data_IF_281778794944
#
_entry.id   IF_281778794944
#
_cell.length_a   1.000
_cell.length_b   1.000
_cell.length_c   1.000
_cell.angle_alpha   90.00
_cell.angle_beta   90.00
_cell.angle_gamma   90.00
#
_symmetry.space_group_name_H-M   'P 1'
#
loop_
_entity.id
_entity.type
_entity.pdbx_description
1 polymer ?
#
# COMPACT_ATOMS: atom_id res chain seq x y z
N UNK A 1 9.14 22.73 -7.53
CA UNK A 1 8.42 23.71 -8.67
C UNK A 1 7.19 23.10 -9.07
N UNK A 2 6.00 23.41 -8.45
CA UNK A 2 4.46 23.40 -8.57
C UNK A 2 4.23 24.77 -9.58
N UNK A 3 3.75 24.68 -10.67
CA UNK A 3 3.62 25.75 -11.67
C UNK A 3 1.93 25.74 -11.55
N UNK A 4 1.61 26.59 -10.68
CA UNK A 4 -0.25 26.88 -10.51
C UNK A 4 0.13 27.75 -11.61
N UNK A 5 -0.55 26.67 -12.39
CA UNK A 5 -1.20 27.53 -13.75
C UNK A 5 -2.26 28.61 -13.33
N UNK A 6 -2.65 29.68 -13.30
CA UNK A 6 -3.92 30.58 -12.87
C UNK A 6 -5.19 30.13 -13.23
N UNK A 7 -5.95 29.17 -12.69
CA UNK A 7 -7.39 29.59 -13.13
C UNK A 7 -7.87 30.10 -14.30
N UNK A 8 -8.21 29.06 -15.18
CA UNK A 8 -8.57 28.99 -16.27
C UNK A 8 -10.61 29.38 -16.07
N UNK A 9 -10.95 29.54 -14.93
CA UNK A 9 -12.34 29.56 -14.56
C UNK A 9 -13.06 31.01 -14.83
N UNK A 10 -11.90 31.99 -14.89
CA UNK A 10 -12.06 33.11 -15.01
C UNK A 10 -12.30 33.77 -16.46
N UNK A 11 -11.68 33.15 -17.06
CA UNK A 11 -11.59 33.46 -18.70
C UNK A 11 -13.03 32.28 -19.33
N UNK A 12 -13.20 31.67 -18.89
CA UNK A 12 -14.57 30.77 -19.04
C UNK A 12 -15.95 31.74 -18.91
N UNK A 13 -15.79 31.90 -17.34
CA UNK A 13 -16.67 32.96 -17.23
C UNK A 13 -16.86 33.90 -18.19
N UNK A 14 -15.66 34.42 -18.38
CA UNK A 14 -15.87 35.90 -19.25
C UNK A 14 -16.18 35.86 -20.72
N UNK A 15 -16.02 34.57 -21.53
CA UNK A 15 -16.26 34.24 -22.39
C UNK A 15 -18.20 33.69 -22.38
N UNK A 16 -18.29 33.23 -20.95
CA UNK A 16 -20.00 32.98 -21.07
C UNK A 16 -20.74 34.49 -20.94
N UNK A 17 -20.43 35.71 -20.23
CA UNK A 17 -20.88 36.39 -19.85
C UNK A 17 -20.43 37.37 -21.62
N UNK A 18 -19.47 37.37 -22.25
CA UNK A 18 -19.42 37.73 -24.00
C UNK A 18 -20.41 37.61 -24.96
N UNK A 19 -21.05 36.33 -24.90
CA UNK A 19 -22.00 35.52 -25.61
C UNK A 19 -23.17 35.90 -25.23
N UNK A 20 -23.72 36.03 -23.80
CA UNK A 20 -24.79 36.62 -23.58
C UNK A 20 -25.31 37.95 -23.73
N UNK A 21 -23.98 38.97 -23.79
CA UNK A 21 -24.22 39.87 -23.99
C UNK A 21 -23.84 39.90 -26.22
N UNK A 22 -23.82 39.08 -26.85
CA UNK A 22 -23.63 39.31 -28.35
C UNK A 22 -25.22 39.12 -28.75
N UNK A 23 -25.60 37.58 -27.83
CA UNK A 23 -26.93 37.29 -28.52
C UNK A 23 -28.10 38.68 -27.91
N UNK A 24 -27.52 39.55 -26.80
CA UNK A 24 -28.90 40.20 -26.42
C UNK A 24 -29.13 41.71 -27.15
N UNK A 25 -27.06 41.78 -27.85
CA UNK A 25 -27.62 42.38 -28.97
C UNK A 25 -28.04 42.16 -30.41
N UNK A 26 -27.60 41.00 -30.98
CA UNK A 26 -28.49 40.39 -31.80
C UNK A 26 -30.11 40.48 -31.45
N UNK A 27 -30.50 40.48 -30.56
CA UNK A 27 -32.04 40.05 -30.31
C UNK A 27 -32.56 41.64 -30.67
N UNK A 28 -31.65 42.72 -29.50
CA UNK A 28 -32.12 44.04 -30.21
C UNK A 28 -31.81 44.71 -31.48
N UNK A 29 -31.10 43.90 -32.21
CA UNK A 29 -31.22 44.32 -33.78
C UNK A 29 -32.20 44.03 -34.36
N UNK A 30 -32.54 42.79 -34.10
CA UNK A 30 -33.58 42.18 -34.59
C UNK A 30 -34.81 42.84 -34.31
N UNK A 31 -35.14 43.11 -33.17
CA UNK A 31 -36.12 43.94 -33.15
C UNK A 31 -36.42 45.43 -33.66
N UNK A 32 -35.22 45.98 -33.55
CA UNK A 32 -34.81 47.57 -33.98
C UNK A 32 -35.59 47.08 -36.18
N UNK A 33 -35.03 46.03 -36.42
CA UNK A 33 -34.83 45.92 -37.95
C UNK A 33 -36.46 45.70 -38.25
N UNK A 34 -37.08 44.91 -37.37
CA UNK A 34 -38.31 44.52 -37.78
C UNK A 34 -39.43 45.69 -37.46
N UNK A 35 -39.11 46.78 -36.48
CA UNK A 35 -39.98 48.13 -35.96
C UNK A 35 -39.38 48.68 -37.10
N UNK A 36 -38.29 48.81 -37.61
CA UNK A 36 -38.00 50.07 -39.07
C UNK A 36 -38.56 49.72 -40.11
N UNK A 37 -38.51 47.89 -40.35
CA UNK A 37 -39.71 47.71 -41.59
C UNK A 37 -40.93 47.91 -41.59
N UNK A 38 -41.38 48.21 -40.57
CA UNK A 38 -42.82 48.57 -40.23
C UNK A 38 -43.26 49.75 -40.30
N UNK A 39 -42.17 50.67 -39.68
CA UNK A 39 -42.14 51.79 -39.43
C UNK A 39 -42.20 52.54 -41.25
N UNK A 40 -41.30 51.76 -42.13
CA UNK A 40 -40.76 52.65 -43.57
C UNK A 40 -42.37 51.65 -44.50
N UNK A 41 -43.08 50.86 -43.85
CA UNK A 41 -43.93 50.39 -44.65
C UNK A 41 -45.24 51.38 -44.16
N UNK A 42 -45.63 51.67 -43.04
CA UNK A 42 -46.13 52.96 -42.92
C UNK A 42 -46.47 54.45 -42.95
N UNK A 43 -44.64 54.83 -43.76
CA UNK A 43 -44.65 55.62 -44.40
C UNK A 43 -43.82 56.97 -42.99
N UNK A 44 -43.35 56.30 -42.33
CA UNK A 44 -42.98 57.54 -41.31
C UNK A 44 -41.78 57.81 -41.74
N UNK A 45 -41.11 58.96 -41.32
CA UNK A 45 -39.42 59.51 -41.24
C UNK A 45 -38.28 58.39 -40.15
N UNK A 46 -37.89 57.34 -41.11
CA UNK A 46 -36.78 56.81 -40.61
C UNK A 46 -35.56 57.03 -39.63
N UNK A 47 -35.11 57.06 -38.26
CA UNK A 47 -33.74 57.74 -37.96
C UNK A 47 -32.57 56.91 -38.22
N UNK A 48 -33.23 55.57 -38.95
CA UNK A 48 -31.94 54.86 -39.56
C UNK A 48 -32.53 53.67 -40.49
N UNK A 49 -31.63 53.76 -41.49
CA UNK A 49 -32.06 53.22 -42.85
C UNK A 49 -31.53 51.57 -42.86
N UNK A 50 -32.76 50.74 -42.87
CA UNK A 50 -33.22 49.41 -42.75
C UNK A 50 -31.40 48.50 -43.32
N UNK A 51 -31.59 49.63 -44.14
CA UNK A 51 -30.18 48.57 -44.88
C UNK A 51 -28.97 48.69 -44.22
N UNK A 52 -28.11 49.48 -42.78
CA UNK A 52 -27.54 49.60 -42.19
C UNK A 52 -27.81 49.01 -40.82
N UNK A 53 -28.90 48.77 -40.51
CA UNK A 53 -28.91 47.83 -39.42
C UNK A 53 -28.80 46.48 -39.70
N UNK A 54 -29.07 46.09 -41.24
CA UNK A 54 -28.84 44.59 -41.74
C UNK A 54 -27.26 44.51 -41.72
N UNK A 55 -26.57 45.34 -42.32
CA UNK A 55 -25.06 45.69 -42.09
C UNK A 55 -24.22 45.69 -40.70
N UNK A 56 -24.95 45.95 -39.95
CA UNK A 56 -24.57 45.65 -38.19
C UNK A 56 -25.01 44.24 -38.03
N UNK A 57 -25.81 43.64 -38.56
CA UNK A 57 -25.88 42.30 -38.31
C UNK A 57 -24.98 41.19 -39.05
N UNK A 58 -24.82 41.80 -40.37
CA UNK A 58 -23.67 40.91 -40.92
C UNK A 58 -22.91 40.75 -40.02
N UNK A 59 -21.79 42.13 -39.41
CA UNK A 59 -21.39 42.24 -38.77
C UNK A 59 -21.16 41.53 -37.23
N UNK A 60 -21.87 41.48 -36.90
CA UNK A 60 -22.06 40.53 -35.51
C UNK A 60 -22.09 39.20 -35.90
N UNK A 61 -22.80 39.06 -36.50
CA UNK A 61 -22.68 37.77 -37.55
C UNK A 61 -20.89 37.03 -37.33
N UNK A 62 -20.36 37.67 -38.12
CA UNK A 62 -18.79 37.28 -38.52
C UNK A 62 -18.55 37.25 -37.32
N UNK A 63 -18.47 37.99 -36.39
CA UNK A 63 -18.12 37.96 -34.58
C UNK A 63 -18.43 36.50 -33.99
N UNK A 64 -19.80 36.28 -33.80
CA UNK A 64 -20.49 34.91 -33.72
C UNK A 64 -19.58 33.51 -34.22
N UNK A 65 -19.69 33.72 -35.63
CA UNK A 65 -18.38 33.20 -36.03
C UNK A 65 -17.36 32.87 -35.46
N UNK A 66 -16.51 34.03 -35.79
CA UNK A 66 -15.46 33.87 -35.02
C UNK A 66 -15.28 33.20 -33.48
N UNK A 67 -16.22 33.50 -32.71
CA UNK A 67 -16.07 32.59 -31.07
C UNK A 67 -16.43 31.04 -31.33
N UNK A 68 -17.28 30.87 -32.42
CA UNK A 68 -17.92 29.70 -32.21
C UNK A 68 -16.50 28.62 -32.89
N UNK A 69 -15.57 29.24 -33.88
CA UNK A 69 -14.03 28.79 -33.78
C UNK A 69 -13.39 28.53 -33.14
N UNK A 70 -12.96 29.78 -32.13
CA UNK A 70 -12.70 29.72 -30.78
C UNK A 70 -13.14 28.67 -29.69
N UNK A 71 -14.14 28.33 -29.61
CA UNK A 71 -15.04 27.14 -28.65
C UNK A 71 -14.42 26.02 -29.39
N UNK A 72 -14.52 25.74 -30.88
CA UNK A 72 -13.96 24.27 -31.30
C UNK A 72 -12.68 24.53 -30.82
N UNK A 73 -11.81 25.00 -30.72
CA UNK A 73 -10.37 25.40 -30.36
C UNK A 73 -10.04 24.58 -29.12
N UNK A 74 -11.11 25.55 -28.58
CA UNK A 74 -10.98 25.70 -27.00
C UNK A 74 -11.29 23.79 -26.43
N UNK A 75 -12.76 23.16 -27.34
CA UNK A 75 -12.88 21.89 -27.14
C UNK A 75 -11.66 21.13 -27.19
N UNK A 76 -11.33 21.16 -28.42
CA UNK A 76 -9.78 20.87 -28.55
C UNK A 76 -8.74 20.72 -27.22
N UNK A 77 -8.59 21.55 -27.28
CA UNK A 77 -7.44 21.84 -26.25
C UNK A 77 -8.05 21.37 -24.51
N UNK A 78 -9.20 21.22 -24.38
CA UNK A 78 -9.31 20.55 -23.26
C UNK A 78 -9.53 19.01 -23.46
N UNK A 79 -9.26 18.22 -24.62
CA UNK A 79 -9.41 16.82 -25.33
C UNK A 79 -7.88 16.91 -25.18
N UNK A 80 -7.22 17.15 -25.35
CA UNK A 80 -5.50 17.24 -25.12
C UNK A 80 -5.15 17.21 -24.11
N UNK A 81 -5.60 18.56 -23.18
CA UNK A 81 -5.56 18.47 -21.87
C UNK A 81 -6.00 17.46 -20.95
N UNK A 82 -7.05 16.78 -20.90
CA UNK A 82 -7.05 15.53 -20.54
C UNK A 82 -6.42 14.28 -20.90
N UNK A 83 -5.50 13.97 -22.29
CA UNK A 83 -5.15 12.85 -22.80
C UNK A 83 -3.84 13.20 -22.01
N UNK A 84 -3.42 14.52 -21.90
CA UNK A 84 -1.61 14.79 -21.05
C UNK A 84 -1.99 14.47 -19.83
N UNK A 85 -3.25 15.20 -19.40
CA UNK A 85 -3.31 14.56 -17.82
C UNK A 85 -3.41 13.01 -17.78
N UNK A 86 -4.16 12.41 -18.28
CA UNK A 86 -4.22 10.74 -18.17
C UNK A 86 -2.82 10.22 -18.45
N UNK A 87 -2.06 10.33 -19.37
CA UNK A 87 -0.76 9.81 -19.90
C UNK A 87 0.33 10.36 -18.24
N UNK A 88 0.23 11.31 -17.85
CA UNK A 88 1.00 11.38 -16.40
C UNK A 88 0.56 10.77 -15.28
N UNK A 89 -1.02 10.14 -15.54
CA UNK A 89 -1.26 9.78 -14.39
C UNK A 89 -0.76 7.81 -14.41
N UNK A 90 -0.71 7.56 -15.74
CA UNK A 90 -0.22 6.50 -16.19
C UNK A 90 1.33 6.55 -15.78
N UNK A 91 2.20 7.36 -15.97
CA UNK A 91 3.76 7.55 -15.83
C UNK A 91 3.73 7.96 -13.53
N UNK A 92 3.22 8.47 -13.43
CA UNK A 92 2.81 8.15 -11.77
C UNK A 92 2.72 6.85 -11.15
N UNK A 93 1.74 6.16 -11.72
CA UNK A 93 1.21 4.62 -11.61
C UNK A 93 2.73 3.77 -11.71
N UNK A 94 3.06 3.81 -12.92
CA UNK A 94 4.17 3.14 -13.65
C UNK A 94 5.58 3.08 -12.56
N UNK A 95 5.59 4.63 -12.10
CA UNK A 95 6.86 5.21 -10.88
C UNK A 95 6.96 4.47 -9.47
N UNK A 96 5.09 4.32 -9.15
CA UNK A 96 4.54 3.89 -8.52
C UNK A 96 4.87 2.03 -8.53
N UNK A 97 4.49 1.34 -9.51
CA UNK A 97 4.97 -0.11 -9.59
C UNK A 97 6.59 -0.02 -9.39
N UNK A 98 7.32 0.79 -10.15
CA UNK A 98 9.02 0.77 -9.92
C UNK A 98 9.26 0.46 -8.82
N UNK A 99 8.81 1.71 -8.04
CA UNK A 99 9.24 1.53 -6.16
C UNK A 99 8.81 0.46 -5.19
N UNK A 100 7.67 -0.04 -5.68
CA UNK A 100 6.94 -1.19 -4.99
C UNK A 100 7.72 -2.31 -5.33
N UNK A 101 8.27 -2.61 -6.76
CA UNK A 101 9.17 -3.91 -7.42
C UNK A 101 10.54 -3.60 -6.46
N UNK A 102 11.22 -2.16 -6.67
CA UNK A 102 12.57 -2.15 -5.78
C UNK A 102 12.25 -2.55 -4.04
N UNK A 103 11.44 -1.99 -3.45
CA UNK A 103 11.62 -2.17 -1.84
C UNK A 103 10.92 -3.92 -1.99
N UNK A 104 10.37 -4.90 -2.51
CA UNK A 104 10.47 -6.13 -2.60
C UNK A 104 11.38 -6.92 -2.68
N UNK A 105 12.38 -6.32 -3.68
CA UNK A 105 13.42 -7.02 -3.96
C UNK A 105 14.78 -6.62 -2.59
N UNK A 106 14.44 -5.43 -2.40
CA UNK A 106 15.68 -4.90 -1.09
C UNK A 106 14.94 -5.82 0.22
N UNK A 107 13.50 -6.17 0.51
CA UNK A 107 13.32 -7.04 1.54
C UNK A 107 13.54 -8.18 1.35
N UNK A 108 13.39 -8.98 -0.22
CA UNK A 108 14.06 -10.12 0.06
C UNK A 108 15.38 -10.28 0.00
N UNK A 109 16.13 -9.38 -0.27
CA UNK A 109 17.68 -9.44 -0.42
C UNK A 109 18.15 -9.23 1.51
N UNK A 110 17.03 -8.67 2.24
CA UNK A 110 17.36 -8.44 3.62
C UNK A 110 17.42 -9.96 4.22
N UNK A 111 15.79 -10.85 3.99
CA UNK A 111 15.43 -12.24 4.20
C UNK A 111 16.60 -13.12 3.82
N UNK A 112 16.91 -12.98 2.78
CA UNK A 112 18.14 -13.96 2.25
C UNK A 112 19.20 -13.96 2.87
N UNK A 113 19.63 -12.40 3.15
CA UNK A 113 21.13 -12.09 4.38
C UNK A 113 20.48 -12.69 5.85
N UNK A 114 19.31 -12.38 6.20
CA UNK A 114 19.70 -12.86 7.51
C UNK A 114 19.00 -14.62 7.77
N UNK A 115 18.72 -15.04 6.83
CA UNK A 115 18.48 -16.30 6.51
C UNK A 115 20.11 -17.10 6.02
N UNK A 116 20.79 -16.64 5.65
CA UNK A 116 22.01 -17.31 4.71
C UNK A 116 22.75 -16.76 6.54
N UNK A 117 22.89 -15.53 7.48
CA UNK A 117 23.28 -15.52 8.71
C UNK A 117 22.72 -16.44 9.93
N UNK A 118 21.33 -16.84 9.56
CA UNK A 118 21.01 -18.16 10.54
C UNK A 118 21.94 -19.31 10.06
N UNK A 119 21.82 -20.09 8.85
CA UNK A 119 22.40 -21.25 8.61
C UNK A 119 23.97 -20.82 9.14
N UNK A 120 24.46 -19.84 8.99
CA UNK A 120 25.76 -19.85 9.45
C UNK A 120 26.04 -20.21 10.81
N UNK A 121 25.38 -18.98 11.68
CA UNK A 121 25.36 -19.68 12.91
C UNK A 121 24.78 -20.95 13.88
N UNK A 122 23.73 -21.66 13.03
CA UNK A 122 23.15 -22.73 12.76
C UNK A 122 24.41 -23.79 12.88
N UNK A 123 24.98 -24.23 13.75
CA UNK A 123 26.01 -25.64 13.82
C UNK A 123 25.40 -26.88 13.34
N UNK A 124 25.94 -28.06 12.86
CA UNK A 124 25.88 -28.68 11.80
C UNK A 124 25.02 -29.84 12.82
N UNK A 125 23.80 -29.32 12.85
CA UNK A 125 22.87 -30.44 13.43
C UNK A 125 22.15 -31.36 12.77
N UNK A 126 22.20 -32.49 12.87
CA UNK A 126 22.48 -33.75 11.95
C UNK A 126 20.56 -33.71 12.09
N UNK A 127 19.66 -34.34 10.87
CA UNK A 127 18.63 -34.40 11.20
C UNK A 127 17.79 -35.69 11.80
N UNK A 128 19.17 -36.15 11.89
CA UNK A 128 18.67 -37.74 13.20
C UNK A 128 18.46 -36.86 14.77
N UNK A 129 19.52 -36.37 15.11
CA UNK A 129 19.15 -35.06 16.25
C UNK A 129 17.61 -34.96 16.21
N UNK A 130 17.49 -33.68 15.49
CA UNK A 130 16.43 -33.54 15.16
C UNK A 130 15.04 -34.34 15.19
N UNK A 131 14.84 -34.93 14.98
CA UNK A 131 14.16 -36.39 15.38
C UNK A 131 14.19 -36.62 16.64
N UNK A 132 15.13 -36.81 17.36
CA UNK A 132 15.33 -37.42 18.13
C UNK A 132 14.64 -36.41 19.17
N UNK A 133 15.03 -35.41 19.29
CA UNK A 133 14.86 -34.04 20.00
C UNK A 133 13.33 -34.41 19.53
N UNK A 134 12.51 -34.25 18.61
CA UNK A 134 11.03 -33.64 18.24
C UNK A 134 10.18 -34.85 18.72
N UNK A 135 10.73 -35.78 19.02
CA UNK A 135 10.56 -37.22 19.62
C UNK A 135 10.39 -37.23 21.30
N UNK A 136 11.67 -36.48 21.50
CA UNK A 136 11.43 -36.43 23.35
C UNK A 136 10.28 -35.34 23.58
N UNK A 137 10.44 -33.98 22.71
CA UNK A 137 9.25 -33.31 22.94
C UNK A 137 7.65 -33.20 22.71
N UNK A 138 7.40 -34.11 22.12
CA UNK A 138 6.09 -34.07 21.14
C UNK A 138 5.52 -34.96 22.69
N UNK A 139 5.44 -35.30 23.55
CA UNK A 139 4.80 -35.73 24.74
C UNK A 139 4.07 -34.59 25.58
N UNK A 140 5.31 -33.58 25.64
CA UNK A 140 4.78 -32.22 26.63
C UNK A 140 4.35 -30.99 25.29
N UNK A 141 4.12 -31.16 24.20
CA UNK A 141 3.74 -30.77 23.65
C UNK A 141 2.47 -30.72 22.80
N UNK A 142 2.41 -32.10 22.67
CA UNK A 142 1.08 -32.43 22.03
C UNK A 142 -0.27 -32.40 23.00
N UNK A 143 -1.16 -31.75 23.06
CA UNK A 143 -2.51 -31.97 23.52
C UNK A 143 -3.44 -32.89 22.14
N UNK A 144 -3.26 -34.24 22.03
CA UNK A 144 -3.96 -34.81 21.37
C UNK A 144 -5.50 -34.16 20.87
N UNK A 145 -5.80 -34.29 19.71
CA UNK A 145 -7.36 -33.42 19.64
C UNK A 145 -8.39 -34.19 20.01
N UNK A 146 -9.41 -33.64 20.92
CA UNK A 146 -10.19 -33.85 21.86
C UNK A 146 -9.64 -34.59 23.52
N UNK A 147 -8.55 -33.93 23.86
CA UNK A 147 -8.24 -34.10 24.79
C UNK A 147 -8.87 -33.57 26.01
N UNK A 148 -9.57 -34.42 27.31
CA UNK A 148 -10.16 -34.89 27.82
C UNK A 148 -9.93 -35.03 29.46
N UNK A 149 -9.64 -34.27 30.26
CA UNK A 149 -9.05 -34.32 31.55
C UNK A 149 -9.99 -35.23 32.22
N UNK A 150 -11.28 -35.63 32.18
CA UNK A 150 -11.77 -36.56 32.82
C UNK A 150 -11.35 -38.36 32.00
N UNK A 151 -11.28 -38.42 31.01
CA UNK A 151 -11.09 -39.64 30.59
C UNK A 151 -9.56 -40.47 30.72
N UNK A 152 -9.11 -41.29 31.19
CA UNK A 152 -8.31 -42.26 31.44
C UNK A 152 -7.49 -42.39 29.93
N UNK A 153 -6.77 -41.64 29.61
CA UNK A 153 -6.26 -41.42 28.42
C UNK A 153 -5.12 -42.29 28.31
N UNK A 154 -5.21 -43.23 27.35
CA UNK A 154 -4.36 -44.21 26.93
C UNK A 154 -2.95 -43.80 26.65
N UNK A 155 -2.97 -42.58 25.92
CA UNK A 155 -1.73 -41.57 25.83
C UNK A 155 -1.40 -41.22 26.87
N UNK A 156 0.24 -41.53 27.51
CA UNK A 156 0.60 -40.79 28.41
C UNK A 156 1.29 -39.13 27.88
N UNK A 157 0.58 -38.73 27.93
CA UNK A 157 0.71 -36.97 27.77
C UNK A 157 1.25 -36.45 29.08
N UNK A 158 1.99 -35.66 29.57
CA UNK A 158 2.63 -35.49 30.28
C UNK A 158 2.60 -33.78 30.42
N UNK A 159 2.33 -32.65 31.74
CA UNK A 159 2.09 -31.44 31.50
C UNK A 159 2.78 -30.72 31.15
N UNK A 160 2.86 -29.51 30.33
CA UNK A 160 4.00 -29.03 29.46
C UNK A 160 5.27 -28.19 29.87
N UNK A 161 4.94 -28.03 31.67
CA UNK A 161 5.76 -27.69 32.56
C UNK A 161 5.98 -28.89 33.53
N UNK A 162 7.30 -28.72 33.92
CA UNK A 162 7.13 -29.44 35.45
C UNK A 162 5.99 -29.35 36.52
N UNK A 163 5.12 -30.33 37.17
CA UNK A 163 4.34 -30.00 38.33
C UNK A 163 5.78 -30.42 39.70
N UNK A 164 4.41 -29.91 40.67
CA UNK A 164 5.68 -29.02 41.77
C UNK A 164 5.97 -31.18 42.13
N UNK A 165 5.19 -31.70 42.15
CA UNK A 165 5.40 -33.01 42.83
C UNK A 165 6.82 -33.53 41.83
N UNK A 166 7.24 -33.44 40.36
CA UNK A 166 8.19 -33.34 40.08
C UNK A 166 9.34 -32.64 40.46
N UNK A 167 9.20 -31.79 40.59
CA UNK A 167 10.08 -30.42 40.84
C UNK A 167 10.71 -31.11 42.58
N UNK A 168 9.80 -31.15 43.44
CA UNK A 168 10.35 -32.12 44.71
C UNK A 168 11.06 -33.04 44.65
N UNK A 169 10.86 -34.08 43.51
CA UNK A 169 11.37 -35.22 43.64
C UNK A 169 12.93 -34.82 42.68
N UNK A 170 12.87 -33.65 42.05
CA UNK A 170 14.37 -32.90 41.15
C UNK A 170 15.60 -32.84 41.98
N UNK A 171 16.57 -33.73 41.47
CA UNK A 171 17.91 -33.40 42.23
C UNK A 171 18.24 -31.89 42.79
N UNK A 172 17.54 -31.35 42.27
CA UNK A 172 17.84 -29.83 42.64
C UNK A 172 17.15 -29.48 44.38
N UNK A 173 16.25 -30.24 44.54
CA UNK A 173 15.17 -29.89 45.40
C UNK A 173 15.91 -30.73 46.43
N UNK A 174 16.54 -31.81 46.05
CA UNK A 174 17.05 -32.90 47.62
C UNK A 174 18.19 -32.33 47.73
N UNK A 175 19.31 -31.42 46.82
CA UNK A 175 20.08 -30.99 47.27
C UNK A 175 20.14 -29.77 48.29
N UNK A 176 19.11 -29.15 47.85
CA UNK A 176 18.93 -27.92 49.26
C UNK A 176 18.02 -28.40 50.55
N UNK A 177 17.29 -29.66 50.55
CA UNK A 177 16.63 -30.19 51.83
C UNK A 177 17.40 -31.01 52.48
N UNK A 178 18.63 -31.93 51.55
CA UNK A 178 19.45 -31.93 52.53
C UNK A 178 21.03 -31.55 53.26
N UNK A 179 21.05 -30.19 52.78
CA UNK A 179 21.47 -28.94 53.52
C UNK A 179 23.12 -29.92 52.65
N UNK A 180 23.27 -30.34 51.66
CA UNK A 180 24.27 -30.60 50.73
C UNK A 180 24.77 -29.39 50.34
N UNK A 181 25.25 -28.67 51.33
CA UNK A 181 26.58 -27.27 50.89
C UNK A 181 27.08 -27.75 50.23
N UNK A 182 27.51 -28.19 48.64
CA UNK A 182 28.68 -27.76 48.20
C UNK A 182 29.11 -26.72 47.70
N UNK A 183 29.87 -26.10 48.83
CA UNK A 183 29.81 -24.80 48.94
C UNK A 183 31.01 -24.80 50.09
N UNK A 184 32.00 -25.52 50.28
CA UNK A 184 33.39 -25.25 50.17
C UNK A 184 34.85 -26.29 51.11
N UNK A 185 33.89 -27.31 51.48
CA UNK A 185 35.03 -27.91 51.87
C UNK A 185 34.77 -29.51 51.02
N UNK A 186 35.22 -29.90 50.20
CA UNK A 186 35.39 -31.26 49.62
C UNK A 186 37.00 -31.50 48.97
N UNK A 187 37.82 -31.55 49.79
CA UNK A 187 39.09 -31.67 48.89
C UNK A 187 38.95 -33.18 48.60
N UNK A 188 39.43 -33.06 46.86
CA UNK A 188 39.40 -33.95 46.16
C UNK A 188 40.44 -35.22 47.02
N UNK A 189 39.87 -36.36 46.73
CA UNK A 189 40.78 -38.05 46.86
C UNK A 189 41.45 -37.80 46.25
N UNK A 190 43.07 -37.82 46.29
CA UNK A 190 43.81 -38.16 45.01
C UNK A 190 43.43 -38.89 44.41
N UNK A 191 43.75 -38.71 42.64
CA UNK A 191 43.75 -39.52 41.46
C UNK A 191 45.14 -40.65 41.86
N UNK A 192 44.83 -41.95 42.20
CA UNK A 192 45.67 -42.91 42.30
C UNK A 192 45.24 -43.27 41.51
N UNK A 193 46.00 -43.70 40.36
CA UNK A 193 46.17 -44.51 39.03
C UNK A 193 45.65 -45.93 38.97
N UNK A 194 44.64 -45.57 38.60
CA UNK A 194 44.16 -47.32 38.64
C UNK A 194 44.61 -47.31 37.10
N UNK A 195 46.01 -48.05 37.32
CA UNK A 195 46.57 -49.19 36.11
C UNK A 195 45.11 -50.05 36.02
N UNK A 196 44.34 -50.23 34.94
CA UNK A 196 44.31 -51.26 34.21
C UNK A 196 45.19 -52.22 33.67
N UNK A 197 45.72 -53.21 33.86
CA UNK A 197 46.72 -53.73 32.96
C UNK A 197 46.03 -54.80 32.69
N UNK A 198 46.05 -54.65 31.31
CA UNK A 198 46.10 -55.80 30.15
C UNK A 198 46.35 -57.37 31.05
N UNK A 199 45.36 -58.05 30.98
CA UNK A 199 45.68 -59.73 31.45
C UNK A 199 44.68 -59.89 30.33
N UNK A 200 45.67 -60.85 29.22
CA UNK A 200 44.92 -61.62 28.04
C UNK A 200 44.67 -62.79 28.67
N UNK A 201 44.11 -63.42 28.09
CA UNK A 201 43.71 -65.18 28.59
C UNK A 201 42.61 -65.40 29.48
N UNK A 202 41.54 -65.73 29.19
CA UNK A 202 40.32 -66.77 29.43
C UNK A 202 40.26 -67.45 28.10
N UNK A 203 40.44 -68.70 27.62
CA UNK A 203 40.42 -69.40 26.65
C UNK A 203 38.60 -69.63 26.83
#
# INVERSE_FOLDING_TARGET
MVYEIPSDKNTQKSIILENISILTEYQKLIDRFFSAISANAEGKSLDRSPVDIMKDIVELDKKMQQVEEHQRIHHKILQVENEINAENNAIVDFVNYLRKGKEQIDDFLESSRNTMRAIELATNVTADEILKYANRISKYTAAPPGYDLTRPTELQVEPPHPIEAIMRKGLLFRQEYLGMNFGEDAMLPHAEEFNLDLNPELE
#
